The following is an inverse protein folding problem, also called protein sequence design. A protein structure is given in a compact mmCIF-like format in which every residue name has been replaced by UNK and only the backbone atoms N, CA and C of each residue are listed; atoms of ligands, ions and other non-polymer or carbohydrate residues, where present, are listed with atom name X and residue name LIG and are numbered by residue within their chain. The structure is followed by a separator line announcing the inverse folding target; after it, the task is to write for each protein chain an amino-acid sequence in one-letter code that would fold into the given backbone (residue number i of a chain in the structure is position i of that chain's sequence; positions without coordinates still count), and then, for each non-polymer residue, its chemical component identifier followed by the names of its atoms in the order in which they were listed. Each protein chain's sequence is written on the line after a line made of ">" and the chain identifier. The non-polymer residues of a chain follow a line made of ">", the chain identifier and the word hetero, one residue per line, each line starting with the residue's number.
data_IF_232419556984
#
_entry.id   IF_232419556984
#
_cell.length_a   1.000
_cell.length_b   1.000
_cell.length_c   1.000
_cell.angle_alpha   90.00
_cell.angle_beta   90.00
_cell.angle_gamma   90.00
#
_symmetry.space_group_name_H-M   'P 1'
#
loop_
_entity.id
_entity.type
_entity.pdbx_description
1 polymer ?
#
# COMPACT_ATOMS: atom_id res chain seq x y z
N UNK A 1 12.96 2.89 -9.87
CA UNK A 1 13.19 2.34 -11.15
C UNK A 1 11.54 1.96 -11.57
N UNK A 2 11.53 2.48 -13.03
CA UNK A 2 10.12 1.70 -13.54
C UNK A 2 10.36 0.16 -13.50
N UNK A 3 9.56 -0.36 -13.18
CA UNK A 3 9.75 -1.88 -13.24
C UNK A 3 9.08 -2.61 -14.94
N UNK A 4 9.50 -3.67 -15.22
CA UNK A 4 9.06 -3.82 -16.56
C UNK A 4 7.45 -4.20 -16.18
N UNK A 5 6.59 -3.99 -17.41
CA UNK A 5 5.05 -4.21 -17.34
C UNK A 5 4.68 -5.34 -17.24
N UNK A 6 5.62 -6.37 -17.52
CA UNK A 6 5.60 -7.56 -17.37
C UNK A 6 5.31 -8.23 -16.27
N UNK A 7 6.44 -7.86 -15.15
CA UNK A 7 6.45 -8.11 -13.95
C UNK A 7 5.17 -7.65 -12.79
N UNK A 8 4.90 -6.53 -13.41
CA UNK A 8 3.35 -6.46 -13.06
C UNK A 8 2.27 -7.18 -13.42
N UNK A 9 2.49 -7.69 -14.47
CA UNK A 9 1.39 -8.48 -14.99
C UNK A 9 1.38 -9.70 -14.80
N UNK A 10 2.46 -10.43 -14.30
CA UNK A 10 2.64 -11.70 -13.62
C UNK A 10 2.51 -11.23 -11.95
N UNK A 11 2.85 -10.45 -10.97
CA UNK A 11 2.52 -10.01 -9.85
C UNK A 11 0.92 -9.95 -10.07
N UNK A 12 0.27 -9.56 -10.65
CA UNK A 12 -1.16 -9.68 -10.77
C UNK A 12 -2.15 -10.58 -11.08
N UNK A 13 -1.23 -11.51 -11.86
CA UNK A 13 -1.47 -13.39 -11.97
C UNK A 13 -1.26 -13.78 -10.51
N UNK A 14 0.26 -13.85 -10.25
CA UNK A 14 0.29 -14.28 -8.90
C UNK A 14 -0.32 -14.20 -7.39
N UNK A 15 -0.08 -13.12 -7.38
CA UNK A 15 -1.24 -12.20 -6.29
C UNK A 15 -2.96 -12.01 -6.16
N UNK A 16 -2.96 -12.72 -7.30
CA UNK A 16 -4.43 -12.41 -7.75
C UNK A 16 -4.98 -10.93 -7.31
N UNK A 17 -4.45 -9.97 -7.82
CA UNK A 17 -4.53 -8.56 -7.15
C UNK A 17 -5.35 -7.67 -8.66
N UNK A 18 -6.75 -6.80 -8.21
CA UNK A 18 -7.21 -6.24 -9.41
C UNK A 18 -6.15 -5.01 -9.64
N UNK A 19 -7.02 -4.38 -11.09
CA UNK A 19 -6.00 -3.10 -11.36
C UNK A 19 -5.86 -2.08 -10.29
N UNK A 20 -6.77 -1.99 -9.15
CA UNK A 20 -7.04 -0.84 -8.38
C UNK A 20 -5.84 -1.46 -7.23
N UNK A 21 -5.94 -3.02 -6.62
CA UNK A 21 -4.88 -3.22 -5.79
C UNK A 21 -3.33 -2.63 -6.17
N UNK A 22 -2.96 -2.83 -7.61
CA UNK A 22 -1.72 -2.60 -8.47
C UNK A 22 -1.81 -0.90 -8.36
N UNK A 23 -2.67 -0.11 -8.79
CA UNK A 23 -2.86 1.19 -8.00
C UNK A 23 -2.56 1.38 -6.80
N UNK A 24 -2.59 1.00 -5.95
CA UNK A 24 -2.53 1.15 -4.64
C UNK A 24 -1.06 0.96 -3.82
N UNK A 25 -0.69 -0.66 -4.51
CA UNK A 25 0.50 -0.97 -3.98
C UNK A 25 1.52 0.49 -4.73
N UNK A 26 1.52 0.81 -6.08
CA UNK A 26 2.41 1.52 -6.71
C UNK A 26 2.44 3.18 -5.75
N UNK A 27 0.82 3.76 -5.89
CA UNK A 27 1.16 4.77 -4.95
C UNK A 27 2.16 4.48 -3.05
N UNK A 28 1.85 3.29 -3.03
CA UNK A 28 2.56 3.33 -1.87
C UNK A 28 3.97 2.99 -1.97
N UNK A 29 4.95 2.86 -3.05
CA UNK A 29 5.94 2.45 -3.89
C UNK A 29 6.40 0.69 -3.83
N UNK A 30 5.19 0.51 -3.83
CA UNK A 30 5.87 -1.28 -3.53
C UNK A 30 6.42 -1.69 -4.92
N UNK A 31 7.03 -3.17 -4.99
CA UNK A 31 7.55 -3.53 -6.23
C UNK A 31 6.94 -4.72 -6.55
N UNK A 32 6.66 -5.54 -8.17
CA UNK A 32 5.99 -6.42 -8.03
C UNK A 32 6.75 -7.69 -7.39
N UNK A 33 8.06 -7.79 -7.73
CA UNK A 33 9.31 -8.45 -7.16
C UNK A 33 8.85 -9.12 -6.07
N UNK A 34 8.49 -7.68 -4.97
CA UNK A 34 8.18 -8.32 -3.49
C UNK A 34 7.02 -8.66 -3.14
N UNK A 35 5.70 -8.30 -4.34
CA UNK A 35 4.64 -8.89 -4.22
C UNK A 35 4.70 -10.45 -4.28
N UNK A 36 5.17 -10.60 -5.15
CA UNK A 36 5.58 -11.90 -5.86
C UNK A 36 6.04 -12.37 -4.34
N UNK A 37 7.55 -12.07 -3.78
CA UNK A 37 7.88 -12.78 -2.73
C UNK A 37 7.30 -12.98 -1.30
N UNK A 38 6.11 -12.10 -1.22
CA UNK A 38 4.94 -11.92 -0.17
C UNK A 38 4.19 -12.93 -0.08
N UNK A 39 3.94 -13.69 -1.47
CA UNK A 39 2.86 -15.10 -1.43
C UNK A 39 3.36 -15.97 -0.27
N UNK A 40 2.18 -15.99 0.79
CA UNK A 40 2.12 -16.92 1.68
C UNK A 40 2.54 -18.07 0.98
N UNK A 41 3.80 -19.09 1.78
CA UNK A 41 3.36 -20.49 1.38
C UNK A 41 2.78 -21.72 2.81
N UNK A 42 2.14 -22.59 2.31
CA UNK A 42 1.43 -23.51 3.18
C UNK A 42 1.84 -23.53 4.63
N UNK A 43 3.10 -23.33 5.25
CA UNK A 43 3.51 -23.45 6.07
C UNK A 43 3.22 -21.97 6.64
N UNK A 44 3.35 -21.11 6.02
CA UNK A 44 3.30 -19.60 6.93
C UNK A 44 1.31 -18.59 6.92
N UNK A 45 0.71 -20.14 6.95
CA UNK A 45 -0.60 -20.13 7.48
C UNK A 45 -1.12 -18.59 8.38
N UNK A 46 -0.36 -18.12 8.82
CA UNK A 46 -0.69 -17.02 9.52
C UNK A 46 -0.17 -15.40 8.88
N UNK A 47 0.52 -15.76 7.35
CA UNK A 47 0.42 -14.41 6.45
C UNK A 47 -0.91 -14.38 5.84
N UNK A 48 -1.09 -12.97 5.94
CA UNK A 48 -2.28 -12.80 4.84
C UNK A 48 -1.97 -12.40 3.71
N UNK A 49 -2.94 -13.36 2.79
CA UNK A 49 -2.76 -13.03 1.47
C UNK A 49 -2.35 -11.70 1.21
N UNK A 50 -1.56 -11.34 -0.16
CA UNK A 50 -1.06 -10.78 -0.91
C UNK A 50 -2.21 -9.39 -1.21
N UNK A 51 -3.07 -9.40 -1.49
CA UNK A 51 -4.38 -8.75 -1.58
C UNK A 51 -4.77 -7.60 -0.44
N UNK A 52 -4.38 -8.80 0.41
CA UNK A 52 -5.33 -8.14 1.57
C UNK A 52 -4.27 -7.55 2.64
N UNK A 53 -2.95 -7.81 2.66
CA UNK A 53 -2.04 -6.63 2.97
C UNK A 53 -2.06 -5.66 2.25
N UNK A 54 -2.20 -5.58 1.05
CA UNK A 54 -2.32 -4.30 0.19
C UNK A 54 -3.24 -3.45 0.86
N UNK A 55 -4.48 -3.69 0.63
CA UNK A 55 -5.36 -3.21 1.30
C UNK A 55 -5.24 -2.31 2.99
N UNK A 56 -4.77 -3.41 3.70
CA UNK A 56 -5.28 -3.11 4.97
C UNK A 56 -3.31 -2.20 4.76
N UNK A 57 -2.72 -2.00 4.65
CA UNK A 57 -1.36 -0.85 4.66
C UNK A 57 -1.88 0.17 3.71
N UNK A 58 -2.60 0.41 2.46
CA UNK A 58 -2.95 1.34 2.31
C UNK A 58 -3.87 2.25 2.91
N UNK A 59 -5.07 1.73 3.67
CA UNK A 59 -6.30 2.06 4.74
C UNK A 59 -5.43 3.09 5.86
N UNK A 60 -4.41 1.98 6.59
CA UNK A 60 -3.27 2.57 7.41
C UNK A 60 -2.93 4.02 6.66
N UNK A 61 -1.73 3.97 5.56
CA UNK A 61 -1.17 5.22 5.22
C UNK A 61 -2.55 6.20 5.42
N UNK A 62 -3.11 6.09 4.13
CA UNK A 62 -4.29 7.18 4.17
C UNK A 62 -4.80 7.73 5.15
N UNK A 63 -5.54 6.55 6.63
CA UNK A 63 -5.84 6.87 8.21
C UNK A 63 -4.45 8.02 8.65
N UNK A 64 -3.11 7.75 8.36
CA UNK A 64 -2.30 8.41 9.17
C UNK A 64 -1.92 9.23 8.52
N UNK A 65 -2.31 10.02 7.17
CA UNK A 65 -2.11 11.06 6.76
C UNK A 65 -3.15 12.19 6.69
N UNK A 66 -4.06 11.59 6.91
CA UNK A 66 -5.53 12.45 7.31
C UNK A 66 -4.93 12.76 8.70
N UNK A 67 -4.49 12.15 9.53
CA UNK A 67 -4.55 12.65 11.22
C UNK A 67 -3.57 13.70 11.21
N UNK A 68 -2.29 13.44 10.21
CA UNK A 68 -1.17 14.48 10.19
C UNK A 68 -1.99 15.78 9.33
N UNK A 69 -2.68 15.95 8.51
CA UNK A 69 -3.04 16.81 7.81
C UNK A 69 -4.25 17.54 9.10
N UNK A 70 -4.90 16.76 9.61
CA UNK A 70 -5.84 17.83 11.22
C UNK A 70 -4.85 17.91 11.69
N UNK A 71 -3.86 17.37 12.43
CA UNK A 71 -2.86 18.10 13.27
C UNK A 71 -2.30 19.47 12.84
N UNK A 72 -1.63 19.05 11.38
CA UNK A 72 -1.00 20.84 10.87
C UNK A 72 -1.78 21.48 10.70
N UNK A 73 -3.58 21.73 10.50
CA UNK A 73 -4.35 22.34 10.60
C UNK A 73 -4.80 23.20 11.59
N UNK A 74 -4.71 22.04 12.94
CA UNK A 74 -5.36 22.66 14.12
C UNK A 74 -4.13 23.35 14.60
N UNK A 75 -2.97 23.21 14.40
CA UNK A 75 -1.62 23.79 14.96
C UNK A 75 -1.53 25.69 14.27
N UNK A 76 -1.84 25.17 12.57
CA UNK A 76 -1.97 26.56 11.72
C UNK A 76 -3.16 27.68 12.20
N UNK A 77 -4.05 27.13 12.98
CA UNK A 77 -5.10 28.08 13.45
C UNK A 77 -4.52 28.48 14.88
N UNK A 78 -3.48 28.05 15.71
CA UNK A 78 -3.13 28.98 16.93
C UNK A 78 -1.58 29.84 16.38
N UNK A 79 -1.27 29.49 15.55
CA UNK A 79 -0.26 30.54 15.17
C UNK A 79 -0.02 31.93 14.00
N UNK A 80 -1.72 32.21 14.22
CA UNK A 80 -2.38 33.66 13.32
C UNK A 80 -2.82 34.23 14.33
N UNK A 81 -2.76 34.72 16.00
CA UNK A 81 -3.25 35.30 16.57
C UNK A 81 -1.92 35.26 17.72
N UNK A 82 -0.99 36.46 17.08
CA UNK A 82 -0.02 37.43 17.75
C UNK A 82 0.39 38.29 16.11
#
# INVERSE_FOLDING_TARGET
>A
MAYKKELWAEAKKKCRLSEEDIRMAKEMGLNPKSLIKNIPSPKEQWKAPVKVWIRDMYETRQRKAALKKRRKEAGKSQDSVD
#
